data_IF_289700658667
#
_entry.id   IF_289700658667
#
_cell.length_a   1.000
_cell.length_b   1.000
_cell.length_c   1.000
_cell.angle_alpha   90.00
_cell.angle_beta   90.00
_cell.angle_gamma   90.00
#
_symmetry.space_group_name_H-M   'P 1'
#
loop_
_entity.id
_entity.type
_entity.pdbx_description
1 polymer ?
#
# COMPACT_ATOMS: atom_id res chain seq x y z
N UNK A 1 18.10 -0.50 9.02
CA UNK A 1 17.03 0.44 9.89
C UNK A 1 16.63 -1.01 10.70
N UNK A 2 15.73 -0.92 11.22
CA UNK A 2 15.16 -1.29 12.12
C UNK A 2 14.25 -1.56 11.73
N UNK A 3 13.13 -3.02 11.12
CA UNK A 3 11.81 -3.20 10.95
C UNK A 3 10.96 -3.00 11.93
N UNK A 4 9.93 -2.38 11.09
CA UNK A 4 8.68 -2.47 12.34
C UNK A 4 7.94 -3.21 11.94
N UNK A 5 7.55 -4.37 13.14
CA UNK A 5 7.24 -5.99 12.84
C UNK A 5 5.70 -5.90 13.91
N UNK A 6 6.29 -5.37 14.98
CA UNK A 6 5.04 -5.13 16.00
C UNK A 6 4.67 -3.90 16.66
N UNK A 7 3.46 -3.86 17.41
CA UNK A 7 3.64 -2.66 18.22
C UNK A 7 4.52 -1.71 19.23
N UNK A 8 5.35 -3.11 19.65
CA UNK A 8 6.66 -3.16 20.79
C UNK A 8 7.72 -2.32 19.79
N UNK A 9 7.79 -2.59 18.70
CA UNK A 9 8.68 -1.37 17.69
C UNK A 9 8.12 -0.16 17.35
N UNK A 10 6.72 0.00 17.27
CA UNK A 10 6.39 1.63 17.40
C UNK A 10 6.27 1.79 18.81
N UNK A 11 6.13 1.67 19.53
CA UNK A 11 6.48 2.20 21.09
C UNK A 11 7.63 2.29 21.15
N UNK A 12 8.48 1.45 20.74
CA UNK A 12 10.14 1.69 20.84
C UNK A 12 10.68 3.10 20.32
N UNK A 13 10.03 2.94 18.62
CA UNK A 13 10.51 4.24 17.76
C UNK A 13 9.93 5.35 18.35
N UNK A 14 8.45 5.16 19.06
CA UNK A 14 8.10 6.92 19.33
C UNK A 14 8.42 7.29 20.94
N UNK A 15 8.63 6.22 21.75
CA UNK A 15 9.66 7.04 22.37
C UNK A 15 10.99 7.53 22.15
N UNK A 16 11.66 7.01 21.16
CA UNK A 16 13.21 7.50 21.39
C UNK A 16 12.87 8.51 20.23
N UNK A 17 11.49 8.66 19.49
CA UNK A 17 11.34 10.16 18.69
C UNK A 17 11.16 11.11 19.73
N UNK A 18 10.58 10.95 20.46
CA UNK A 18 10.43 11.88 21.94
C UNK A 18 11.42 12.26 22.47
N UNK A 19 12.52 11.24 22.95
CA UNK A 19 13.55 12.01 23.13
C UNK A 19 14.81 12.72 22.49
N UNK A 20 14.55 12.38 20.95
CA UNK A 20 15.41 13.60 20.19
C UNK A 20 14.72 14.53 20.01
N UNK A 21 13.00 14.74 20.03
CA UNK A 21 12.21 16.12 19.53
C UNK A 21 10.70 15.68 21.00
N UNK A 22 11.19 16.45 21.51
CA UNK A 22 9.81 16.17 22.85
C UNK A 22 8.19 16.96 22.41
N UNK A 23 8.22 17.58 21.48
CA UNK A 23 6.70 18.30 20.99
C UNK A 23 5.99 16.76 20.14
N UNK A 24 6.85 15.89 20.08
CA UNK A 24 6.14 14.86 19.36
C UNK A 24 5.49 14.26 21.07
N UNK A 25 6.07 14.33 21.66
CA UNK A 25 5.01 13.77 23.37
C UNK A 25 3.96 13.99 23.13
N UNK A 26 3.49 15.43 23.18
CA UNK A 26 2.51 16.46 23.15
C UNK A 26 1.74 15.85 21.61
N UNK A 27 2.35 15.70 20.72
CA UNK A 27 1.69 14.62 20.01
C UNK A 27 0.71 13.23 20.22
N UNK A 28 1.46 12.71 21.19
CA UNK A 28 1.11 11.44 21.69
C UNK A 28 0.11 11.59 22.71
N UNK A 29 -0.07 12.66 23.72
CA UNK A 29 -0.90 12.97 24.34
C UNK A 29 -2.33 12.80 23.81
N UNK A 30 -2.29 13.99 22.41
CA UNK A 30 -3.47 14.36 22.07
C UNK A 30 -4.02 12.89 21.42
N UNK A 31 -3.15 11.75 20.61
CA UNK A 31 -4.06 10.87 20.78
C UNK A 31 -4.32 9.81 21.28
N UNK A 32 -3.91 10.37 22.94
CA UNK A 32 -4.67 9.55 23.77
C UNK A 32 -3.88 8.49 24.64
N UNK A 33 -2.38 9.21 24.25
CA UNK A 33 -1.36 8.43 24.86
C UNK A 33 -0.89 7.05 25.25
N UNK A 34 -2.17 5.86 24.62
CA UNK A 34 -2.08 4.92 24.25
C UNK A 34 -1.22 4.06 23.19
N UNK A 35 -0.76 3.22 22.60
CA UNK A 35 0.17 2.26 21.54
C UNK A 35 -0.89 3.01 20.46
N UNK A 36 0.54 3.15 19.50
CA UNK A 36 -0.13 3.50 18.04
C UNK A 36 -0.18 2.53 17.12
N UNK A 37 -1.52 2.31 16.22
CA UNK A 37 -2.44 1.65 15.43
C UNK A 37 -0.93 1.28 14.58
N UNK A 38 -0.29 -0.09 14.32
CA UNK A 38 0.39 -0.89 13.49
C UNK A 38 -0.66 -0.39 12.57
N UNK A 39 0.00 0.17 11.22
CA UNK A 39 -0.58 -0.06 10.21
C UNK A 39 0.25 -0.81 8.96
N UNK A 40 0.12 -2.00 9.21
CA UNK A 40 1.24 -3.26 8.35
C UNK A 40 0.00 -4.03 7.75
N UNK A 41 0.25 -4.45 6.49
CA UNK A 41 -0.75 -5.32 5.64
C UNK A 41 0.52 -6.36 5.09
N UNK A 42 -0.46 -7.32 4.39
CA UNK A 42 0.32 -8.46 4.02
C UNK A 42 1.47 -8.24 3.00
N UNK A 43 1.15 -6.88 2.21
CA UNK A 43 1.91 -6.80 0.76
C UNK A 43 1.28 -7.71 -0.36
N UNK A 44 1.72 -7.70 -1.50
CA UNK A 44 2.17 -8.06 -2.56
C UNK A 44 0.98 -7.48 -3.38
N UNK A 45 0.77 -8.36 -4.21
CA UNK A 45 -0.17 -7.47 -5.50
C UNK A 45 -1.53 -7.00 -5.03
N UNK A 46 -2.52 -7.55 -3.39
CA UNK A 46 -3.31 -6.90 -3.11
C UNK A 46 -2.82 -5.17 -2.83
N UNK A 47 -2.01 -5.09 -1.54
CA UNK A 47 -1.58 -3.72 -1.07
C UNK A 47 -1.25 -3.07 -2.65
N UNK A 48 -0.39 -3.28 -3.55
CA UNK A 48 -0.35 -2.39 -4.41
C UNK A 48 -1.44 -2.01 -5.56
N UNK A 49 -2.23 -2.67 -5.81
CA UNK A 49 -3.84 -2.71 -6.12
C UNK A 49 -4.94 -1.52 -5.21
N UNK A 50 -4.84 -2.29 -4.20
CA UNK A 50 -5.70 -1.38 -3.22
C UNK A 50 -4.53 0.22 -3.43
N UNK A 51 -3.46 0.46 -3.22
CA UNK A 51 -2.75 1.81 -3.41
C UNK A 51 -3.60 2.37 -4.67
N UNK A 52 -3.50 1.85 -5.88
CA UNK A 52 -3.97 2.45 -7.28
C UNK A 52 -5.24 2.88 -6.98
N UNK A 53 -5.71 2.00 -6.41
CA UNK A 53 -7.48 2.23 -6.13
C UNK A 53 -7.64 3.31 -5.31
N UNK A 54 -7.27 3.34 -4.02
CA UNK A 54 -7.63 4.20 -3.59
C UNK A 54 -7.22 6.07 -3.69
N UNK A 55 -6.13 6.06 -5.39
CA UNK A 55 -5.88 7.25 -5.35
C UNK A 55 -6.60 8.10 -6.06
N UNK A 56 -6.61 9.41 -5.17
CA UNK A 56 -7.27 10.95 -5.61
C UNK A 56 -8.89 10.21 -5.10
N UNK A 57 -9.44 9.32 -4.49
CA UNK A 57 -10.89 9.49 -4.41
C UNK A 57 -10.89 9.12 -2.50
N UNK A 58 -11.89 9.54 -1.61
CA UNK A 58 -12.58 9.30 -0.72
C UNK A 58 -11.82 8.29 0.09
N UNK A 59 -11.75 7.24 1.48
CA UNK A 59 -11.69 6.11 1.88
C UNK A 59 -12.63 5.46 1.40
N UNK A 60 -14.16 6.09 1.39
CA UNK A 60 -15.62 5.50 1.10
C UNK A 60 -15.81 5.32 -0.28
N UNK A 61 -15.56 5.51 -1.21
CA UNK A 61 -15.10 5.31 -2.71
C UNK A 61 -14.07 4.68 -2.93
N UNK A 62 -12.92 4.30 -2.04
CA UNK A 62 -12.21 3.38 -2.45
C UNK A 62 -12.68 1.95 -2.22
N UNK A 63 -13.40 1.88 -0.68
CA UNK A 63 -13.78 0.38 -0.12
C UNK A 63 -14.99 0.49 -1.64
N UNK A 64 -15.96 0.91 -1.84
CA UNK A 64 -17.04 0.58 -2.79
C UNK A 64 -16.32 0.03 -4.05
N UNK A 65 -15.58 0.66 -4.17
CA UNK A 65 -14.79 0.13 -5.70
C UNK A 65 -14.28 -1.60 -5.30
N UNK A 66 -13.36 -1.18 -4.33
CA UNK A 66 -12.93 -3.09 -3.68
C UNK A 66 -13.97 -4.15 -3.66
N UNK A 67 -15.20 -3.87 -2.84
CA UNK A 67 -16.08 -4.20 -2.63
C UNK A 67 -16.80 -4.81 -4.16
N UNK A 68 -17.04 -4.14 -5.19
CA UNK A 68 -16.99 -4.76 -6.16
C UNK A 68 -16.33 -5.34 -7.36
N UNK A 69 -14.80 -5.06 -6.98
CA UNK A 69 -13.86 -5.62 -7.32
C UNK A 69 -13.93 -7.07 -6.95
N UNK A 70 -13.98 -7.76 -5.91
CA UNK A 70 -13.98 -8.69 -4.83
C UNK A 70 -15.11 -9.31 -5.57
N UNK A 71 -16.99 -8.89 -5.53
CA UNK A 71 -17.58 -9.46 -6.12
C UNK A 71 -17.58 -10.19 -7.38
N UNK A 72 -16.85 -9.45 -8.30
CA UNK A 72 -16.47 -9.52 -9.41
C UNK A 72 -15.32 -10.51 -9.66
N UNK A 73 -14.91 -10.98 -8.93
CA UNK A 73 -13.66 -12.19 -8.54
C UNK A 73 -12.09 -11.44 -9.03
N UNK A 74 -12.25 -9.95 -9.06
CA UNK A 74 -11.07 -9.32 -9.82
C UNK A 74 -10.25 -9.07 -8.47
N UNK A 75 -9.56 -9.58 -8.19
CA UNK A 75 -8.65 -9.55 -6.56
C UNK A 75 -7.38 -10.12 -6.23
N UNK A 76 -6.90 -10.83 -7.43
CA UNK A 76 -5.50 -11.13 -7.82
C UNK A 76 -5.01 -11.13 -9.14
N UNK A 77 -3.77 -10.80 -9.28
CA UNK A 77 -3.35 -10.83 -10.36
C UNK A 77 -3.99 -11.89 -11.86
N UNK A 78 -3.65 -12.69 -11.68
CA UNK A 78 -4.00 -13.62 -12.62
C UNK A 78 -5.68 -13.42 -13.08
N UNK A 79 -6.39 -12.82 -12.24
CA UNK A 79 -8.12 -12.40 -12.78
C UNK A 79 -8.10 -10.92 -13.38
N UNK A 80 -6.98 -10.01 -12.68
CA UNK A 80 -7.02 -8.67 -13.17
C UNK A 80 -6.20 -8.60 -14.96
N UNK A 81 -5.34 -9.34 -15.30
CA UNK A 81 -5.04 -9.67 -16.05
C UNK A 81 -5.70 -10.28 -17.06
N UNK A 82 -6.93 -11.13 -16.70
CA UNK A 82 -7.51 -12.10 -17.79
C UNK A 82 -8.91 -11.03 -18.27
N UNK A 83 -9.03 -10.26 -17.28
CA UNK A 83 -10.22 -9.29 -17.58
C UNK A 83 -10.14 -8.47 -18.75
N UNK A 84 -11.44 -7.98 -19.16
CA UNK A 84 -11.73 -6.73 -20.01
C UNK A 84 -11.50 -5.30 -19.53
N UNK A 85 -11.26 -4.75 -20.05
CA UNK A 85 -11.52 -3.49 -19.73
C UNK A 85 -12.94 -2.52 -19.25
N UNK A 86 -14.07 -3.58 -20.00
CA UNK A 86 -15.12 -3.26 -19.90
C UNK A 86 -15.77 -3.74 -18.32
N UNK A 87 -15.52 -4.97 -18.15
CA UNK A 87 -15.08 -5.43 -16.70
C UNK A 87 -14.59 -4.68 -15.56
N UNK A 88 -13.56 -4.32 -15.72
CA UNK A 88 -12.95 -3.41 -14.98
C UNK A 88 -13.49 -2.08 -14.26
N UNK A 89 -14.11 -1.30 -15.78
CA UNK A 89 -14.68 -0.47 -15.61
C UNK A 89 -16.41 -0.67 -14.90
N UNK A 90 -16.89 -1.85 -15.36
CA UNK A 90 -18.39 -1.96 -14.80
C UNK A 90 -18.08 -1.88 -13.25
N UNK A 91 -16.99 -2.15 -12.32
CA UNK A 91 -16.16 -1.87 -10.89
C UNK A 91 -16.01 -0.46 -10.62
N UNK A 92 -16.43 0.46 -11.73
CA UNK A 92 -15.97 1.65 -10.91
C UNK A 92 -14.53 2.02 -11.22
N UNK A 93 -13.86 1.35 -11.79
CA UNK A 93 -12.27 1.88 -11.97
C UNK A 93 -12.00 2.90 -13.54
N UNK A 94 -11.53 4.63 -13.22
CA UNK A 94 -11.10 5.27 -14.15
C UNK A 94 -10.46 4.23 -15.00
N UNK A 95 -10.19 4.80 -16.72
CA UNK A 95 -9.36 4.26 -17.05
C UNK A 95 -8.23 4.41 -17.03
N UNK A 96 -7.40 5.38 -16.43
CA UNK A 96 -5.79 5.28 -15.61
C UNK A 96 -5.87 3.85 -15.03
N UNK A 97 -6.70 3.92 -13.91
CA UNK A 97 -6.77 3.05 -12.92
C UNK A 97 -6.96 1.46 -13.68
N UNK A 98 -7.15 1.23 -14.65
CA UNK A 98 -7.53 0.40 -15.42
C UNK A 98 -6.38 -0.07 -15.83
N UNK A 99 -5.47 1.14 -16.47
CA UNK A 99 -4.36 0.66 -17.27
C UNK A 99 -3.16 0.59 -16.33
N UNK A 100 -3.22 1.33 -15.25
CA UNK A 100 -2.33 0.69 -13.83
C UNK A 100 -2.47 -0.40 -13.50
N UNK A 101 -3.55 -1.13 -13.26
CA UNK A 101 -4.17 -2.63 -12.46
C UNK A 101 -3.73 -3.50 -13.58
N UNK A 102 -3.60 -3.28 -15.14
CA UNK A 102 -3.43 -4.27 -15.98
C UNK A 102 -1.98 -4.83 -15.65
N UNK A 103 -1.35 -3.38 -16.09
CA UNK A 103 0.38 -2.88 -15.89
C UNK A 103 1.06 -3.95 -14.60
N UNK A 104 0.50 -3.67 -13.41
CA UNK A 104 0.65 -4.31 -12.04
C UNK A 104 0.21 -5.91 -12.64
N UNK A 105 -0.67 -5.87 -12.83
CA UNK A 105 -0.72 -7.66 -13.05
C UNK A 105 -0.04 -8.41 -14.20
N UNK A 106 0.40 -7.67 -14.89
CA UNK A 106 1.76 -7.47 -16.27
C UNK A 106 3.12 -8.20 -15.90
N UNK A 107 2.88 -6.96 -14.83
CA UNK A 107 4.76 -7.11 -14.14
C UNK A 107 4.93 -8.36 -13.39
N UNK A 108 4.14 -9.35 -13.39
CA UNK A 108 4.78 -10.30 -12.57
C UNK A 108 5.39 -10.62 -11.56
N UNK A 109 5.59 -9.36 -10.51
CA UNK A 109 6.76 -9.42 -9.46
C UNK A 109 6.89 -10.29 -8.23
N UNK A 110 8.15 -10.70 -8.15
CA UNK A 110 8.30 -11.75 -7.11
C UNK A 110 8.06 -11.05 -6.11
N UNK A 111 7.17 -10.81 -5.40
CA UNK A 111 6.55 -10.00 -3.91
C UNK A 111 7.62 -10.61 -3.05
N UNK A 112 7.81 -11.80 -2.50
CA UNK A 112 8.73 -11.97 -1.42
C UNK A 112 10.16 -11.75 -2.12
N UNK A 113 10.63 -11.61 -2.72
CA UNK A 113 12.30 -11.55 -3.15
C UNK A 113 12.23 -9.97 -2.80
N UNK A 114 11.09 -8.70 -2.76
CA UNK A 114 11.30 -7.53 -3.00
C UNK A 114 11.69 -7.34 -1.00
N UNK A 115 11.31 -7.84 0.22
CA UNK A 115 11.62 -8.03 1.47
C UNK A 115 13.92 -8.29 1.24
N UNK A 116 14.29 -8.74 0.21
CA UNK A 116 15.51 -8.92 0.65
C UNK A 116 16.24 -7.82 -0.18
N UNK A 117 15.94 -6.98 -0.59
CA UNK A 117 16.24 -5.72 -1.31
C UNK A 117 16.59 -4.45 -0.98
N UNK A 118 17.08 -3.50 -0.69
CA UNK A 118 17.40 -2.25 -0.51
C UNK A 118 16.07 -1.40 -0.42
N UNK A 119 15.58 -0.68 -0.19
CA UNK A 119 14.46 0.44 -0.23
C UNK A 119 14.62 0.99 -1.23
N UNK A 120 15.68 1.36 -1.63
CA UNK A 120 15.91 2.18 -3.55
C UNK A 120 15.52 1.55 -4.40
N UNK A 121 15.79 0.36 -4.34
CA UNK A 121 16.05 -0.71 -5.24
C UNK A 121 14.49 -1.01 -5.24
N UNK A 122 13.90 -1.32 -4.39
CA UNK A 122 12.28 -1.35 -4.07
C UNK A 122 11.68 -0.52 -5.06
N UNK A 123 11.65 0.30 -4.44
CA UNK A 123 11.39 1.88 -5.12
C UNK A 123 11.56 1.97 -6.92
N UNK A 124 13.05 2.14 -7.64
CA UNK A 124 13.14 1.55 -8.65
C UNK A 124 12.27 0.85 -9.12
N UNK A 125 11.94 -0.61 -8.70
CA UNK A 125 11.45 -1.72 -9.52
C UNK A 125 9.76 -1.41 -9.94
N UNK A 126 9.26 -0.73 -8.09
CA UNK A 126 7.76 -0.13 -8.24
C UNK A 126 7.35 0.85 -9.43
N UNK A 127 8.05 1.79 -9.30
CA UNK A 127 8.05 2.86 -10.55
C UNK A 127 8.50 2.97 -11.47
N UNK A 128 8.76 1.64 -12.09
CA UNK A 128 8.43 1.09 -13.14
C UNK A 128 7.30 0.47 -13.94
N UNK A 129 6.21 0.47 -12.93
CA UNK A 129 5.03 0.04 -13.02
C UNK A 129 3.97 1.47 -13.38
N UNK A 130 3.42 2.11 -14.30
CA UNK A 130 2.92 2.97 -14.57
C UNK A 130 1.86 3.12 -13.52
N UNK A 131 1.46 4.46 -12.94
CA UNK A 131 0.71 4.61 -12.03
C UNK A 131 1.20 4.61 -10.47
N UNK A 132 2.28 3.80 -10.86
CA UNK A 132 2.87 3.55 -8.98
C UNK A 132 4.17 5.02 -8.87
N UNK A 133 4.05 6.38 -8.26
CA UNK A 133 5.25 7.12 -7.91
C UNK A 133 5.85 7.25 -6.36
N UNK A 134 7.26 7.53 -6.45
CA UNK A 134 7.82 7.17 -5.54
C UNK A 134 6.90 7.71 -4.11
N UNK A 135 5.89 8.32 -4.20
CA UNK A 135 5.02 8.40 -2.48
C UNK A 135 4.82 7.08 -2.63
N UNK A 136 3.93 6.13 -3.75
CA UNK A 136 2.89 4.91 -3.38
C UNK A 136 4.44 3.77 -3.49
N UNK A 137 5.40 3.99 -3.97
CA UNK A 137 6.50 3.21 -3.37
C UNK A 137 6.70 2.97 -2.13
N UNK A 138 7.44 4.29 -1.43
CA UNK A 138 7.63 4.20 0.02
C UNK A 138 6.44 4.10 0.70
N UNK A 139 5.19 4.35 0.42
CA UNK A 139 3.93 3.39 1.29
C UNK A 139 3.85 2.22 1.44
N UNK A 140 4.12 1.86 0.02
CA UNK A 140 4.30 0.11 0.28
C UNK A 140 5.64 -0.62 0.95
N UNK A 141 6.45 0.23 0.85
CA UNK A 141 7.53 0.22 2.18
C UNK A 141 7.46 0.18 3.18
N UNK A 142 6.44 1.16 3.74
CA UNK A 142 6.30 1.58 5.08
C UNK A 142 5.30 0.47 5.96
N UNK A 143 4.35 -0.11 4.36
CA UNK A 143 3.27 -0.63 4.92
C UNK A 143 3.37 -1.81 4.71
N UNK A 144 3.93 -2.95 4.01
CA UNK A 144 4.15 -4.07 3.70
C UNK A 144 5.42 -4.79 3.58
N UNK A 145 6.37 -3.78 3.43
CA UNK A 145 8.02 -4.18 4.11
C UNK A 145 8.61 -4.21 5.52
N UNK A 146 7.97 -2.89 5.93
CA UNK A 146 8.84 -3.18 7.72
C UNK A 146 9.45 -1.83 7.42
#
# INVERSE_FOLDING_TARGET
MALIETGRDLERGALRLVALEPRFGAALRTLGGGPLPLRRDAGGFAALAGAIVSQQVSLASARAISDRLAAAGLVDAGAVRAASAAALAACGLSRPKIRYLQALAGADLDYGALHRLPDEEVCRRLMDIPGIGRWSAELYLLQSLG
#
